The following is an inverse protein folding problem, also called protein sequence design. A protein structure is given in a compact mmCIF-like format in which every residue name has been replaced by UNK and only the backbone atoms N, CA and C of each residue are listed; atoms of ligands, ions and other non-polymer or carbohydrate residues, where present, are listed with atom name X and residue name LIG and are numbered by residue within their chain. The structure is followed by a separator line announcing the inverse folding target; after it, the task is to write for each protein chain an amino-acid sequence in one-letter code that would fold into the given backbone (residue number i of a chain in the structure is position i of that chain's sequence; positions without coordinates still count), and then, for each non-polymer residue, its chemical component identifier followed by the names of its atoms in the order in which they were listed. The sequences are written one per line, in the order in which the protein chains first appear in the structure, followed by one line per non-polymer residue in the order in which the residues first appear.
data_IF_819631279801
#
_entry.id   IF_819631279801
#
_cell.length_a   1.000
_cell.length_b   1.000
_cell.length_c   1.000
_cell.angle_alpha   90.00
_cell.angle_beta   90.00
_cell.angle_gamma   90.00
#
_symmetry.space_group_name_H-M   'P 1'
#
loop_
_entity.id
_entity.type
_entity.pdbx_description
1 polymer ?
#
# COMPACT_ATOMS: atom_id res chain seq x y z
N UNK A 1 8.43 24.12 19.76
CA UNK A 1 8.86 24.81 19.17
C UNK A 1 8.20 25.12 17.28
N UNK A 2 7.54 26.08 17.46
CA UNK A 2 6.55 26.60 16.15
C UNK A 2 8.00 27.17 14.84
N UNK A 3 8.24 26.47 13.75
CA UNK A 3 9.18 27.08 12.63
C UNK A 3 8.43 28.13 12.13
N UNK A 4 8.92 29.21 12.53
CA UNK A 4 8.50 30.78 11.24
C UNK A 4 8.63 30.44 10.08
N UNK A 5 8.28 29.94 8.90
CA UNK A 5 8.64 30.51 7.99
C UNK A 5 8.39 31.69 7.24
N UNK A 6 8.99 32.54 6.69
CA UNK A 6 8.93 33.94 6.06
C UNK A 6 7.66 33.78 5.22
N UNK A 7 6.77 34.96 4.97
CA UNK A 7 5.94 34.97 4.70
C UNK A 7 6.47 35.24 3.11
N UNK A 8 6.03 34.46 2.27
CA UNK A 8 5.74 34.96 0.50
C UNK A 8 4.48 35.36 0.92
N UNK A 9 4.71 36.32 0.74
CA UNK A 9 3.57 37.75 0.49
C UNK A 9 4.14 37.02 -1.22
N UNK A 10 3.12 36.72 -1.94
CA UNK A 10 2.52 36.58 -3.24
C UNK A 10 1.92 38.04 -3.78
N UNK A 11 3.03 38.80 -4.15
CA UNK A 11 2.74 40.51 -4.55
C UNK A 11 1.41 39.97 -5.94
N UNK A 12 0.48 39.88 -5.82
CA UNK A 12 -0.40 39.68 -6.85
C UNK A 12 -0.23 41.14 -7.82
N UNK A 13 0.44 41.37 -8.70
CA UNK A 13 0.05 42.33 -9.53
C UNK A 13 -1.30 42.41 -9.71
N UNK A 14 -2.26 43.66 -9.42
CA UNK A 14 -3.57 43.91 -10.64
C UNK A 14 -2.97 44.12 -12.10
N UNK A 15 -3.40 43.36 -12.99
CA UNK A 15 -3.57 43.05 -14.29
C UNK A 15 -4.81 43.58 -14.42
N UNK A 16 -4.69 45.32 -14.75
CA UNK A 16 -5.79 45.61 -16.13
C UNK A 16 -5.99 45.19 -16.69
N UNK A 17 -5.96 44.01 -17.12
CA UNK A 17 -6.67 43.32 -18.53
C UNK A 17 -7.42 42.67 -18.29
N UNK A 18 -7.45 42.37 -16.34
CA UNK A 18 -8.80 41.53 -15.77
C UNK A 18 -9.90 42.38 -15.10
N UNK A 19 -10.12 43.77 -15.55
CA UNK A 19 -11.41 44.60 -15.37
C UNK A 19 -11.68 44.78 -16.86
N UNK A 20 -11.35 44.69 -18.07
CA UNK A 20 -12.04 44.58 -19.52
C UNK A 20 -13.63 43.90 -19.22
N UNK A 21 -13.00 42.48 -19.18
CA UNK A 21 -13.90 41.35 -19.11
C UNK A 21 -14.85 41.54 -17.98
N UNK A 22 -14.56 42.41 -16.64
CA UNK A 22 -15.74 42.11 -15.32
C UNK A 22 -17.07 42.98 -15.83
N UNK A 23 -17.25 44.05 -16.85
CA UNK A 23 -17.96 44.96 -17.31
C UNK A 23 -19.07 44.39 -17.98
N UNK A 24 -18.94 42.83 -19.27
CA UNK A 24 -19.74 42.29 -19.74
C UNK A 24 -20.96 41.41 -19.18
N UNK A 25 -20.42 41.02 -17.75
CA UNK A 25 -21.26 39.88 -17.95
C UNK A 25 -22.09 39.60 -16.51
N UNK A 26 -22.39 40.84 -16.11
CA UNK A 26 -23.10 41.52 -14.83
C UNK A 26 -23.18 40.48 -13.49
N UNK A 27 -22.89 39.27 -13.85
CA UNK A 27 -22.52 38.26 -12.63
C UNK A 27 -21.25 38.37 -11.90
N UNK A 28 -20.93 39.24 -10.57
CA UNK A 28 -20.05 38.95 -9.88
C UNK A 28 -19.99 37.01 -9.39
N UNK A 29 -19.02 36.85 -10.00
CA UNK A 29 -18.47 35.54 -9.12
C UNK A 29 -18.32 35.44 -8.08
N UNK A 30 -19.27 35.79 -7.19
CA UNK A 30 -18.86 35.05 -5.66
C UNK A 30 -18.78 33.78 -5.43
N UNK A 31 -17.16 33.90 -4.67
CA UNK A 31 -17.22 32.37 -4.15
C UNK A 31 -17.77 32.19 -3.16
N UNK A 32 -18.37 32.45 -2.42
CA UNK A 32 -19.57 32.46 -1.45
C UNK A 32 -20.85 32.05 -1.72
N UNK A 33 -20.82 31.90 -3.18
CA UNK A 33 -22.12 31.19 -4.31
C UNK A 33 -22.00 30.09 -4.68
N UNK A 34 -20.38 29.27 -4.23
CA UNK A 34 -20.71 27.96 -4.75
C UNK A 34 -21.39 26.98 -3.76
N UNK A 35 -21.79 25.82 -4.37
CA UNK A 35 -22.68 24.69 -3.27
C UNK A 35 -21.59 23.81 -2.59
N UNK A 36 -21.87 23.97 -1.40
CA UNK A 36 -21.04 23.23 -0.48
C UNK A 36 -20.16 21.77 -1.23
N UNK A 37 -20.74 21.04 -2.42
CA UNK A 37 -20.36 19.72 -2.91
C UNK A 37 -19.18 20.32 -3.93
N UNK A 38 -18.90 21.57 -4.41
CA UNK A 38 -18.04 22.32 -5.19
C UNK A 38 -17.10 22.70 -4.51
N UNK A 39 -17.43 23.53 -3.06
CA UNK A 39 -16.01 23.74 -2.20
C UNK A 39 -15.53 22.62 -1.57
N UNK A 40 -16.52 21.24 -1.65
CA UNK A 40 -15.34 20.01 -0.61
C UNK A 40 -14.83 19.05 -1.91
N UNK A 41 -14.86 19.23 -2.95
CA UNK A 41 -14.16 18.98 -4.21
C UNK A 41 -13.02 19.38 -4.15
N UNK A 42 -12.93 21.30 -4.08
CA UNK A 42 -12.06 22.09 -4.34
C UNK A 42 -10.75 21.56 -3.02
N UNK A 43 -11.86 21.16 -1.41
CA UNK A 43 -10.22 21.19 -0.44
C UNK A 43 -10.15 19.70 -0.82
N UNK A 44 -11.01 18.69 -1.34
CA UNK A 44 -10.07 17.97 -1.34
C UNK A 44 -8.78 17.59 -2.26
N UNK A 45 -8.48 18.52 -3.28
CA UNK A 45 -7.51 18.80 -4.17
C UNK A 45 -6.24 18.85 -3.21
N UNK A 46 -6.46 19.80 -2.15
CA UNK A 46 -5.31 20.59 -1.44
C UNK A 46 -4.54 19.68 -0.71
N UNK A 47 -3.28 20.55 -0.28
CA UNK A 47 -2.77 19.91 0.87
C UNK A 47 -2.98 20.19 2.05
N UNK A 48 -3.00 19.66 3.19
CA UNK A 48 -3.88 19.66 4.51
C UNK A 48 -3.33 21.09 5.06
N UNK A 49 -1.91 21.27 4.51
CA UNK A 49 -1.38 22.83 5.36
C UNK A 49 -2.62 24.25 4.65
N UNK A 50 -2.60 24.02 3.20
CA UNK A 50 -3.40 25.13 2.41
C UNK A 50 -4.89 24.46 3.18
N UNK A 51 -5.21 23.63 3.21
CA UNK A 51 -6.80 23.45 3.86
C UNK A 51 -6.62 24.05 4.98
N UNK A 52 -5.80 24.21 6.08
CA UNK A 52 -6.14 24.89 7.12
C UNK A 52 -5.93 26.07 7.48
N UNK A 53 -4.99 26.93 6.66
CA UNK A 53 -4.77 28.67 5.54
C UNK A 53 -6.47 28.69 5.07
N UNK A 54 -7.06 28.39 4.30
CA UNK A 54 -7.86 28.66 3.76
C UNK A 54 -9.29 28.42 4.82
N UNK A 55 -9.52 27.62 6.39
CA UNK A 55 -10.11 27.54 6.97
C UNK A 55 -9.96 28.93 8.14
N UNK A 56 -8.83 29.53 7.36
CA UNK A 56 -9.06 31.23 8.56
C UNK A 56 -9.65 32.45 7.48
N UNK A 57 -9.75 32.10 6.45
CA UNK A 57 -10.39 32.95 5.90
C UNK A 57 -12.47 33.61 6.11
N UNK A 58 -12.95 32.41 5.92
CA UNK A 58 -14.81 32.37 6.56
C UNK A 58 -15.12 31.22 6.79
N UNK A 59 -16.07 31.87 7.91
CA UNK A 59 -16.91 30.75 8.46
C UNK A 59 -17.60 29.42 7.17
N UNK A 60 -18.20 30.15 6.68
CA UNK A 60 -18.73 28.94 5.39
C UNK A 60 -18.05 27.82 5.18
N UNK A 61 -16.11 28.19 4.84
CA UNK A 61 -15.74 27.17 4.31
C UNK A 61 -15.37 26.30 5.50
N UNK A 62 -15.68 26.45 6.97
CA UNK A 62 -15.15 25.31 8.16
C UNK A 62 -15.72 23.86 8.00
N UNK A 63 -17.14 23.98 7.27
CA UNK A 63 -17.44 22.48 7.59
C UNK A 63 -16.66 21.70 6.46
N UNK A 64 -16.55 22.03 4.90
CA UNK A 64 -16.11 21.29 3.87
C UNK A 64 -14.94 21.02 4.45
N UNK A 65 -13.58 21.93 4.70
CA UNK A 65 -11.87 21.62 5.55
C UNK A 65 -12.38 20.70 6.53
N UNK A 66 -13.04 21.13 7.53
CA UNK A 66 -13.11 19.91 8.67
C UNK A 66 -12.76 18.82 7.89
N UNK A 67 -13.90 18.75 7.10
CA UNK A 67 -14.43 17.11 6.82
C UNK A 67 -13.06 17.05 6.20
N UNK A 68 -12.24 17.39 4.95
CA UNK A 68 -11.23 17.05 4.72
C UNK A 68 -9.66 16.81 5.54
N UNK A 69 -9.81 17.60 6.43
CA UNK A 69 -8.51 17.40 7.48
C UNK A 69 -8.94 16.35 8.17
N UNK A 70 -10.54 16.05 8.54
CA UNK A 70 -10.69 14.75 9.64
C UNK A 70 -10.76 13.47 9.11
N UNK A 71 -10.94 13.35 7.60
CA UNK A 71 -11.32 12.35 6.78
C UNK A 71 -9.92 11.06 7.07
N UNK A 72 -8.65 11.37 7.30
CA UNK A 72 -7.70 10.55 7.61
C UNK A 72 -6.56 11.03 9.09
N UNK A 73 -7.03 11.40 10.17
CA UNK A 73 -6.51 11.90 10.72
C UNK A 73 -5.24 10.84 11.10
N UNK A 74 -4.21 11.82 11.70
CA UNK A 74 -2.52 10.52 12.04
C UNK A 74 -2.56 11.03 13.99
N UNK A 75 -2.85 9.83 14.80
CA UNK A 75 -2.36 9.71 16.34
C UNK A 75 -1.13 9.58 16.07
N UNK A 76 0.39 10.27 16.50
CA UNK A 76 1.27 10.09 17.22
C UNK A 76 1.83 9.78 18.55
N UNK A 77 0.65 10.14 19.42
CA UNK A 77 0.67 10.07 21.13
C UNK A 77 -0.27 10.02 21.41
N UNK A 78 -0.06 9.35 23.01
CA UNK A 78 -1.55 9.57 23.91
C UNK A 78 -2.01 11.25 23.93
N UNK A 79 -0.88 12.35 23.78
CA UNK A 79 -1.49 13.19 23.46
C UNK A 79 -2.32 14.05 22.74
N UNK A 80 -1.39 14.00 21.40
CA UNK A 80 -2.46 13.90 20.21
C UNK A 80 -4.03 13.04 20.47
N UNK A 81 -4.06 11.85 20.58
CA UNK A 81 -4.78 11.22 20.88
C UNK A 81 -6.38 12.11 21.91
N UNK A 82 -5.91 12.14 23.39
CA UNK A 82 -7.19 13.10 23.94
C UNK A 82 -7.17 14.20 22.83
N UNK A 83 -6.42 14.85 22.07
CA UNK A 83 -6.90 16.33 22.03
C UNK A 83 -7.68 16.00 20.48
N UNK A 84 -7.60 14.83 19.78
CA UNK A 84 -8.34 14.04 19.26
C UNK A 84 -9.72 13.58 19.40
N UNK A 85 -10.18 13.21 20.58
CA UNK A 85 -10.93 12.47 21.17
C UNK A 85 -11.77 13.70 21.73
N UNK A 86 -11.03 14.82 22.19
CA UNK A 86 -11.81 15.92 22.96
C UNK A 86 -12.58 16.90 21.46
N UNK A 87 -11.94 16.73 20.69
CA UNK A 87 -12.73 17.58 19.38
C UNK A 87 -13.54 16.48 19.02
N UNK A 88 -13.72 14.86 19.02
CA UNK A 88 -14.90 14.53 18.20
C UNK A 88 -16.18 14.78 19.30
N UNK A 89 -15.55 14.52 20.89
CA UNK A 89 -16.64 14.77 21.89
C UNK A 89 -17.29 16.02 21.69
N UNK A 90 -16.78 17.57 20.87
CA UNK A 90 -16.95 18.62 21.01
C UNK A 90 -18.18 18.46 19.37
N UNK A 91 -17.31 17.37 18.71
CA UNK A 91 -18.10 17.47 17.21
C UNK A 91 -18.65 16.33 17.05
N UNK A 92 -19.52 16.10 17.25
CA UNK A 92 -19.96 14.96 17.17
C UNK A 92 -20.12 14.61 15.19
N UNK A 93 -20.73 15.18 14.56
CA UNK A 93 -20.76 15.74 12.90
C UNK A 93 -19.59 14.90 12.46
N UNK A 94 -18.19 14.91 13.51
CA UNK A 94 -16.86 14.37 12.64
C UNK A 94 -16.45 13.18 12.95
N UNK A 95 -17.51 12.47 14.00
CA UNK A 95 -17.03 11.25 14.28
C UNK A 95 -17.42 10.48 12.71
N UNK A 96 -18.74 10.40 11.86
CA UNK A 96 -19.00 9.96 10.80
C UNK A 96 -18.04 10.17 9.79
N UNK A 97 -17.36 11.08 9.52
CA UNK A 97 -16.33 11.64 8.69
C UNK A 97 -15.16 11.00 8.57
N UNK A 98 -14.35 10.19 9.67
CA UNK A 98 -13.30 9.73 9.67
C UNK A 98 -13.19 8.55 8.78
N UNK A 99 -12.29 8.05 7.86
CA UNK A 99 -12.47 6.83 6.96
C UNK A 99 -11.18 5.97 7.40
N UNK A 100 -10.22 6.66 7.49
CA UNK A 100 -8.77 6.93 7.53
C UNK A 100 -8.18 6.90 9.00
N UNK A 101 -7.65 5.85 9.57
CA UNK A 101 -7.07 6.41 11.04
C UNK A 101 -5.54 5.43 10.79
N UNK A 102 -4.93 6.59 11.21
CA UNK A 102 -3.40 6.53 10.82
C UNK A 102 -3.02 6.74 12.31
N UNK A 103 -2.17 5.48 12.95
CA UNK A 103 -1.35 5.17 14.48
C UNK A 103 -0.07 4.90 13.83
N UNK A 104 0.68 6.02 13.98
CA UNK A 104 2.38 6.31 13.88
C UNK A 104 2.68 6.08 15.59
N UNK A 105 3.96 4.93 15.74
CA UNK A 105 4.38 4.64 16.98
C UNK A 105 4.85 5.87 17.38
N UNK A 106 6.36 5.46 16.55
CA UNK A 106 7.42 7.04 16.51
C UNK A 106 7.60 7.95 15.86
N UNK A 107 8.00 8.88 15.68
CA UNK A 107 8.26 9.89 15.03
C UNK A 107 9.95 9.71 14.65
N UNK A 108 10.86 9.33 15.23
CA UNK A 108 11.86 9.42 15.11
C UNK A 108 12.08 7.74 14.46
N UNK A 109 12.93 7.40 13.39
CA UNK A 109 12.83 6.40 12.65
C UNK A 109 14.15 5.50 13.27
N UNK A 110 15.36 6.40 14.57
CA UNK A 110 16.12 5.84 14.64
C UNK A 110 16.05 5.26 16.14
N UNK A 111 14.95 5.48 16.64
CA UNK A 111 14.45 5.19 18.30
C UNK A 111 14.68 3.89 18.38
N UNK A 112 15.12 3.18 19.39
CA UNK A 112 14.31 2.02 20.02
C UNK A 112 13.37 1.98 20.94
N UNK A 113 12.76 3.04 21.29
CA UNK A 113 12.01 3.20 22.37
C UNK A 113 10.75 2.55 22.25
N UNK A 114 10.30 1.00 23.22
CA UNK A 114 8.89 0.64 23.01
C UNK A 114 7.65 1.78 22.63
N UNK A 115 7.12 1.66 21.80
CA UNK A 115 5.46 2.63 21.57
C UNK A 115 4.40 2.25 22.15
N UNK A 116 4.62 2.05 23.58
CA UNK A 116 3.61 1.68 24.74
C UNK A 116 2.58 2.24 24.69
N UNK A 117 2.58 3.69 24.46
CA UNK A 117 1.42 4.30 24.31
C UNK A 117 -0.09 4.21 23.61
N UNK A 118 0.18 3.25 23.28
CA UNK A 118 -0.72 2.70 21.89
C UNK A 118 -1.84 1.89 23.33
N UNK A 119 -0.98 1.20 23.85
CA UNK A 119 -2.05 0.35 24.90
C UNK A 119 -2.11 0.85 26.09
N UNK A 120 -0.88 2.02 26.67
CA UNK A 120 -1.35 2.44 28.73
C UNK A 120 -2.68 3.81 28.11
N UNK A 121 -2.68 4.27 26.67
CA UNK A 121 -3.82 5.29 26.26
C UNK A 121 -5.08 4.46 25.88
N UNK A 122 -4.91 2.96 26.35
CA UNK A 122 -6.44 2.31 25.99
C UNK A 122 -6.76 2.80 24.67
N UNK A 123 -6.11 3.26 23.38
CA UNK A 123 -6.58 3.82 22.37
C UNK A 123 -7.76 2.83 21.25
N UNK A 124 -7.61 1.59 20.89
CA UNK A 124 -8.56 1.07 20.69
C UNK A 124 -9.79 1.21 20.89
N UNK A 125 -9.93 0.85 22.61
CA UNK A 125 -11.32 1.34 23.17
C UNK A 125 -11.69 2.44 23.28
N UNK A 126 -11.19 3.42 23.53
CA UNK A 126 -11.17 4.89 23.25
C UNK A 126 -12.17 5.11 22.44
N UNK A 127 -10.70 5.26 20.78
CA UNK A 127 -11.47 5.58 19.55
C UNK A 127 -12.32 4.67 18.87
N UNK A 128 -12.32 3.62 19.19
CA UNK A 128 -13.30 2.57 18.24
C UNK A 128 -14.75 2.85 18.44
N UNK A 129 -15.86 3.09 19.62
CA UNK A 129 -17.21 3.56 19.39
C UNK A 129 -17.06 5.55 19.09
N UNK A 130 -15.77 5.92 18.80
CA UNK A 130 -16.39 7.74 18.22
C UNK A 130 -16.22 7.43 16.59
N UNK A 131 -15.14 6.29 16.18
CA UNK A 131 -15.43 6.53 14.77
C UNK A 131 -15.62 5.14 14.01
N UNK A 132 -17.36 5.39 13.73
CA UNK A 132 -18.34 4.12 13.44
C UNK A 132 -17.62 3.72 11.90
N UNK A 133 -17.45 4.62 11.21
CA UNK A 133 -17.04 4.64 9.25
C UNK A 133 -15.82 4.44 8.99
N UNK A 134 -14.59 4.35 9.87
CA UNK A 134 -13.15 3.82 9.70
C UNK A 134 -13.26 2.57 8.80
N UNK A 135 -12.46 2.35 7.89
CA UNK A 135 -12.24 1.29 7.02
C UNK A 135 -11.03 0.87 6.62
N UNK A 136 -10.12 2.18 6.87
CA UNK A 136 -8.72 1.73 6.78
C UNK A 136 -7.89 2.09 8.28
N UNK A 137 -7.21 1.16 8.41
CA UNK A 137 -6.56 1.43 9.49
C UNK A 137 -4.99 1.46 9.25
N UNK A 138 -3.93 2.36 9.42
CA UNK A 138 -2.26 1.73 9.55
C UNK A 138 -1.73 1.98 10.59
N UNK A 139 -0.74 1.48 10.79
CA UNK A 139 -0.20 1.25 11.93
C UNK A 139 1.01 1.39 11.51
N UNK A 140 2.09 2.61 11.72
CA UNK A 140 3.08 2.79 11.26
C UNK A 140 4.70 2.88 12.21
N UNK A 141 5.38 2.84 11.67
CA UNK A 141 6.42 2.77 13.13
C UNK A 141 6.07 2.51 14.78
N UNK A 142 5.25 1.23 15.08
CA UNK A 142 4.85 0.57 15.99
C UNK A 142 6.32 -0.16 16.40
N UNK A 143 6.46 0.07 17.63
CA UNK A 143 7.96 -0.88 18.20
C UNK A 143 8.04 -0.99 19.52
N UNK A 144 8.15 -2.65 19.49
CA UNK A 144 8.20 -3.45 20.62
C UNK A 144 7.17 -3.05 21.86
N UNK A 145 5.78 -3.27 21.35
CA UNK A 145 4.63 -3.03 21.92
C UNK A 145 4.23 -4.47 22.73
N UNK A 146 4.30 -4.14 23.98
CA UNK A 146 3.70 -6.05 24.69
C UNK A 146 2.25 -6.21 24.78
N UNK A 147 1.92 -6.57 23.92
CA UNK A 147 0.11 -6.81 23.19
C UNK A 147 -0.25 -7.44 24.77
N UNK A 148 0.72 -8.50 24.89
CA UNK A 148 -0.10 -9.82 25.26
C UNK A 148 0.17 -9.33 27.11
N UNK A 149 0.04 -7.81 27.27
CA UNK A 149 0.02 -7.90 29.53
C UNK A 149 -1.25 -8.30 29.52
N UNK A 150 -1.29 -9.54 30.22
CA UNK A 150 -1.38 -10.92 31.43
C UNK A 150 -2.73 -9.80 32.43
N UNK A 151 -2.98 -8.51 32.22
CA UNK A 151 -3.80 -7.97 33.54
C UNK A 151 -5.23 -9.31 32.98
N UNK A 152 -5.36 -9.61 34.12
CA UNK A 152 -6.75 -10.95 33.54
C UNK A 152 -7.98 -10.20 33.01
N UNK A 153 -8.49 -9.32 33.07
CA UNK A 153 -9.52 -8.77 32.32
C UNK A 153 -9.53 -7.75 30.88
N UNK A 154 -8.08 -7.63 30.14
CA UNK A 154 -7.77 -6.34 29.53
C UNK A 154 -7.23 -7.32 28.27
N UNK A 155 -7.98 -7.51 27.54
CA UNK A 155 -7.34 -7.95 25.83
C UNK A 155 -7.64 -6.83 24.57
N UNK A 156 -6.59 -6.37 24.54
CA UNK A 156 -6.40 -5.08 23.40
C UNK A 156 -6.74 -5.54 22.00
N UNK A 157 -7.28 -7.10 22.12
CA UNK A 157 -7.51 -7.64 20.50
C UNK A 157 -9.12 -7.41 20.31
N UNK A 158 -9.72 -7.46 21.86
CA UNK A 158 -11.26 -7.45 21.89
C UNK A 158 -11.21 -6.05 21.33
N UNK A 159 -10.87 -4.86 21.72
CA UNK A 159 -10.92 -3.57 21.61
C UNK A 159 -10.50 -3.27 20.54
N UNK A 160 -9.97 -4.09 19.36
CA UNK A 160 -9.83 -4.04 17.75
C UNK A 160 -11.25 -3.70 17.27
N UNK A 161 -11.77 -5.24 17.60
CA UNK A 161 -13.19 -5.90 17.21
C UNK A 161 -14.23 -4.44 17.05
N UNK A 162 -13.99 -3.15 18.07
CA UNK A 162 -14.69 -2.35 17.80
C UNK A 162 -14.79 -1.83 16.42
N UNK A 163 -13.53 -1.85 15.59
CA UNK A 163 -13.65 -1.05 14.43
C UNK A 163 -14.13 -2.19 13.34
N UNK A 164 -15.06 -2.56 13.35
CA UNK A 164 -16.02 -3.69 12.87
C UNK A 164 -16.20 -3.46 11.29
N UNK A 165 -16.13 -2.04 10.66
CA UNK A 165 -16.18 -1.86 9.86
C UNK A 165 -14.52 -1.50 8.85
N UNK A 166 -13.57 -1.91 9.34
CA UNK A 166 -12.31 -1.94 8.80
C UNK A 166 -12.38 -3.43 7.70
N UNK A 167 -12.20 -2.81 6.23
CA UNK A 167 -11.72 -3.50 5.20
C UNK A 167 -10.02 -3.85 4.88
N UNK A 168 -9.55 -2.52 5.46
CA UNK A 168 -8.11 -2.51 4.92
C UNK A 168 -7.15 -2.24 5.83
N UNK A 169 -5.85 -2.96 5.92
CA UNK A 169 -4.81 -2.81 7.20
C UNK A 169 -3.63 -2.54 6.75
N UNK A 170 -2.75 -1.73 6.60
CA UNK A 170 -1.84 -1.74 6.38
C UNK A 170 -0.89 -1.22 7.98
N UNK A 171 0.61 -2.20 7.97
CA UNK A 171 1.20 -2.37 8.96
C UNK A 171 2.80 -1.80 8.27
N UNK A 172 3.12 -1.21 8.72
CA UNK A 172 4.46 -0.06 8.26
C UNK A 172 5.56 -0.12 8.55
N UNK A 173 7.16 -0.60 8.27
CA UNK A 173 7.85 -0.46 9.07
C UNK A 173 7.37 -0.69 11.16
N UNK A 174 7.19 -1.65 11.53
CA UNK A 174 6.40 -2.00 12.55
C UNK A 174 7.13 -3.24 12.97
N UNK A 175 7.73 -3.25 14.32
CA UNK A 175 8.25 -4.22 14.94
C UNK A 175 7.96 -4.74 16.22
N UNK A 176 7.08 -6.18 16.34
CA UNK A 176 6.42 -6.88 17.20
C UNK A 176 7.58 -7.70 17.70
N UNK A 177 6.94 -8.16 19.36
CA UNK A 177 7.45 -9.04 20.22
C UNK A 177 7.68 -10.24 19.64
N UNK A 178 6.59 -11.13 19.35
CA UNK A 178 6.02 -12.14 18.45
C UNK A 178 5.41 -12.18 17.24
N UNK A 179 5.22 -13.04 16.20
CA UNK A 179 4.36 -13.22 15.43
C UNK A 179 3.03 -13.52 15.53
N UNK A 180 2.64 -14.05 16.82
CA UNK A 180 1.34 -14.20 17.25
C UNK A 180 0.40 -12.95 17.39
N UNK A 181 1.50 -11.90 18.11
CA UNK A 181 0.82 -10.41 18.01
C UNK A 181 0.38 -9.84 16.98
N UNK A 182 0.72 -9.86 15.88
CA UNK A 182 0.54 -9.19 14.23
C UNK A 182 -0.55 -10.49 14.18
N UNK A 183 -0.72 -11.49 13.90
CA UNK A 183 -1.92 -12.57 13.69
C UNK A 183 -2.86 -11.78 14.40
N UNK A 184 -2.87 -11.78 15.55
CA UNK A 184 -4.03 -11.55 16.41
C UNK A 184 -4.85 -10.03 16.15
N UNK A 185 -4.03 -9.08 15.60
CA UNK A 185 -4.09 -7.46 15.11
C UNK A 185 -5.04 -8.16 13.61
N UNK A 186 -4.46 -8.61 12.88
CA UNK A 186 -5.23 -9.24 11.78
C UNK A 186 -6.29 -9.60 12.25
N UNK A 187 -6.72 -10.63 12.68
CA UNK A 187 -7.68 -11.45 12.91
C UNK A 187 -8.76 -10.57 13.90
N UNK A 188 -8.61 -9.75 14.36
CA UNK A 188 -9.38 -8.93 15.07
C UNK A 188 -10.13 -7.92 14.17
N UNK A 189 -10.05 -8.11 13.07
CA UNK A 189 -10.54 -7.17 11.68
C UNK A 189 -11.76 -8.15 10.94
N UNK A 190 -12.74 -8.18 11.54
CA UNK A 190 -13.41 -9.91 10.72
C UNK A 190 -13.79 -9.09 8.96
N UNK A 191 -13.94 -8.28 8.88
CA UNK A 191 -14.31 -7.85 7.49
C UNK A 191 -12.99 -7.46 6.60
N UNK A 192 -11.82 -7.62 7.16
CA UNK A 192 -10.63 -7.51 6.36
C UNK A 192 -11.00 -7.46 4.75
N UNK A 193 -10.51 -6.87 3.61
CA UNK A 193 -10.31 -7.39 2.47
C UNK A 193 -9.06 -6.91 2.17
N UNK A 194 -8.22 -6.37 2.29
CA UNK A 194 -6.70 -5.83 1.94
C UNK A 194 -5.99 -5.81 3.65
N UNK A 195 -4.89 -6.66 2.97
CA UNK A 195 -3.68 -6.60 3.61
C UNK A 195 -2.68 -5.81 3.61
N UNK A 196 -2.18 -4.88 4.14
CA UNK A 196 -0.17 -4.73 3.37
C UNK A 196 0.28 -4.85 4.42
N UNK A 197 1.71 -5.71 4.49
CA UNK A 197 2.53 -5.29 5.13
C UNK A 197 3.78 -5.09 4.42
N UNK A 198 4.53 -4.29 5.06
CA UNK A 198 5.79 -3.56 4.69
C UNK A 198 6.77 -3.17 5.86
N UNK A 199 8.29 -3.94 5.69
CA UNK A 199 8.96 -3.86 6.44
C UNK A 199 8.64 -4.11 7.77
N UNK A 200 7.82 -4.92 8.01
CA UNK A 200 7.47 -5.71 9.38
C UNK A 200 8.31 -6.60 9.62
N UNK A 201 8.47 -6.60 10.37
CA UNK A 201 9.62 -7.91 11.26
C UNK A 201 8.88 -7.93 12.93
N UNK A 202 8.88 -9.60 13.38
CA UNK A 202 8.47 -10.01 15.31
C UNK A 202 10.03 -10.40 15.27
N UNK A 203 10.13 -10.67 16.52
CA UNK A 203 10.77 -11.43 17.43
C UNK A 203 10.29 -12.82 17.25
N UNK A 204 11.24 -13.85 17.83
CA UNK A 204 11.41 -15.46 18.01
C UNK A 204 10.42 -15.22 19.10
N UNK A 205 9.85 -16.24 19.53
CA UNK A 205 8.54 -16.80 20.40
C UNK A 205 8.98 -16.48 21.62
N UNK A 206 8.89 -15.38 22.77
CA UNK A 206 9.69 -15.90 23.74
C UNK A 206 9.65 -16.79 24.63
N UNK A 207 11.51 -17.09 24.54
CA UNK A 207 11.78 -18.30 25.29
C UNK A 207 10.89 -18.95 26.59
N UNK A 208 10.42 -19.62 26.77
CA UNK A 208 9.16 -19.98 28.17
C UNK A 208 9.73 -19.56 29.25
N UNK A 209 9.67 -18.30 29.32
CA UNK A 209 9.96 -17.63 30.58
C UNK A 209 8.87 -17.88 31.77
N UNK A 210 7.79 -17.92 31.04
CA UNK A 210 6.58 -18.47 31.93
C UNK A 210 6.52 -20.26 32.18
N UNK A 211 7.05 -20.78 33.09
CA UNK A 211 6.66 -21.91 33.26
C UNK A 211 6.58 -21.22 34.80
N UNK A 212 4.94 -21.31 35.01
CA UNK A 212 4.30 -21.00 36.55
C UNK A 212 3.20 -20.45 36.98
N UNK A 213 2.84 -20.36 35.86
CA UNK A 213 1.09 -19.34 36.19
C UNK A 213 0.32 -20.34 34.82
N UNK A 214 -0.88 -20.83 35.77
CA UNK A 214 -1.95 -20.99 34.95
C UNK A 214 -2.65 -20.60 33.50
N UNK A 215 -2.36 -20.87 32.24
CA UNK A 215 -2.29 -19.86 31.01
C UNK A 215 -4.18 -19.73 31.66
N UNK A 216 -4.98 -18.65 31.56
CA UNK A 216 -6.05 -18.12 31.70
C UNK A 216 -6.91 -19.10 30.58
N UNK A 217 -7.88 -19.38 30.66
CA UNK A 217 -8.78 -20.74 29.58
C UNK A 217 -8.97 -19.38 28.42
N UNK A 218 -8.47 -20.28 27.41
CA UNK A 218 -7.89 -19.67 25.91
C UNK A 218 -8.96 -19.41 25.24
N UNK A 219 -9.41 -18.73 24.93
CA UNK A 219 -10.40 -18.29 24.38
C UNK A 219 -10.39 -18.58 22.77
N UNK A 220 -11.03 -19.02 21.74
CA UNK A 220 -10.96 -20.17 20.64
C UNK A 220 -10.19 -19.31 19.96
N UNK A 221 -9.01 -19.61 19.74
CA UNK A 221 -8.20 -18.45 18.51
C UNK A 221 -8.50 -17.93 17.45
N UNK A 222 -8.16 -16.58 18.07
CA UNK A 222 -8.87 -15.80 16.70
C UNK A 222 -8.92 -15.93 15.02
N UNK A 223 -7.73 -16.57 15.31
CA UNK A 223 -7.15 -17.10 13.98
C UNK A 223 -8.12 -18.33 13.10
N UNK A 224 -8.66 -19.15 13.83
CA UNK A 224 -9.65 -20.09 13.32
C UNK A 224 -10.75 -19.40 12.26
N UNK A 225 -10.40 -17.75 12.91
CA UNK A 225 -12.07 -16.90 11.79
C UNK A 225 -11.62 -17.05 10.24
N UNK A 226 -12.29 -17.23 9.18
CA UNK A 226 -12.06 -17.12 8.07
C UNK A 226 -12.30 -15.37 7.31
N UNK A 227 -11.22 -15.16 6.93
CA UNK A 227 -11.32 -13.94 6.37
C UNK A 227 -11.93 -13.64 4.86
N UNK A 228 -12.58 -13.01 4.86
CA UNK A 228 -12.91 -12.09 3.40
C UNK A 228 -11.54 -11.58 2.72
N UNK A 229 -10.68 -11.88 3.30
CA UNK A 229 -9.29 -11.47 2.54
C UNK A 229 -9.15 -11.80 0.98
N UNK A 230 -9.09 -10.55 0.36
CA UNK A 230 -8.82 -10.54 -1.79
C UNK A 230 -7.83 -10.57 -1.96
N UNK A 231 -6.86 -9.20 -1.02
CA UNK A 231 -5.96 -8.57 -1.57
C UNK A 231 -4.43 -8.90 -0.53
N UNK A 232 -3.64 -9.32 -0.70
CA UNK A 232 -2.31 -9.74 0.19
C UNK A 232 -1.29 -8.78 -0.51
N UNK A 233 -0.41 -8.11 0.16
CA UNK A 233 0.33 -6.90 -0.07
C UNK A 233 1.69 -7.46 1.13
N UNK A 234 2.91 -7.66 0.22
CA UNK A 234 4.01 -8.17 1.06
C UNK A 234 5.44 -7.43 0.73
N UNK A 235 5.67 -6.69 1.60
CA UNK A 235 6.89 -6.04 1.05
C UNK A 235 7.65 -5.54 2.12
N UNK A 236 9.40 -6.28 1.78
CA UNK A 236 10.65 -6.52 2.62
C UNK A 236 10.03 -6.98 3.66
N UNK A 237 9.70 -8.38 4.29
CA UNK A 237 9.97 -9.18 5.66
C UNK A 237 11.40 -9.34 5.32
N UNK A 238 11.77 -8.81 7.02
CA UNK A 238 12.49 -9.31 7.40
C UNK A 238 13.70 -10.54 7.73
N UNK A 239 13.33 -11.63 6.91
CA UNK A 239 13.32 -13.18 6.99
C UNK A 239 12.32 -13.74 6.51
N UNK A 240 12.98 -14.81 5.59
CA UNK A 240 12.04 -16.27 5.13
C UNK A 240 11.52 -17.36 5.88
N UNK A 241 11.48 -17.06 7.42
CA UNK A 241 10.63 -17.45 8.13
C UNK A 241 9.67 -16.26 8.24
N UNK A 242 9.76 -15.03 8.08
CA UNK A 242 8.66 -13.80 8.50
C UNK A 242 7.72 -14.39 7.27
N UNK A 243 7.71 -15.05 5.87
CA UNK A 243 7.23 -15.19 4.90
C UNK A 243 6.23 -16.34 4.77
N UNK A 244 6.93 -17.30 5.37
CA UNK A 244 6.60 -18.81 6.12
C UNK A 244 5.51 -18.76 7.19
N UNK A 245 5.23 -17.47 7.80
CA UNK A 245 4.51 -17.04 8.69
C UNK A 245 3.22 -16.90 8.34
N UNK A 246 3.42 -15.75 7.51
CA UNK A 246 2.29 -15.05 6.85
C UNK A 246 1.90 -15.78 6.45
N UNK A 247 2.26 -16.71 4.94
CA UNK A 247 1.54 -17.61 4.20
C UNK A 247 1.05 -18.97 4.52
N UNK A 248 1.85 -19.12 5.84
CA UNK A 248 0.98 -20.07 6.54
C UNK A 248 -0.34 -19.58 7.42
N UNK A 249 -0.40 -18.28 7.71
CA UNK A 249 -1.76 -17.68 8.32
C UNK A 249 -3.10 -17.81 7.26
N UNK A 250 -2.48 -17.43 5.94
CA UNK A 250 -3.26 -17.16 4.77
C UNK A 250 -3.63 -18.31 3.88
N UNK A 251 -2.89 -19.24 4.09
CA UNK A 251 -2.56 -20.67 3.27
C UNK A 251 -3.75 -21.46 2.53
N UNK A 252 -4.71 -21.72 3.89
CA UNK A 252 -6.18 -21.93 4.04
C UNK A 252 -7.47 -21.12 3.31
N UNK A 253 -6.76 -19.45 2.85
CA UNK A 253 -8.02 -19.05 2.40
C UNK A 253 -7.89 -18.61 1.03
N UNK A 254 -9.23 -19.44 0.25
CA UNK A 254 -9.67 -19.37 -0.71
C UNK A 254 -9.39 -18.40 -1.63
N UNK A 255 -10.17 -17.21 -0.94
CA UNK A 255 -10.54 -15.99 -1.10
C UNK A 255 -9.67 -14.77 -1.58
N UNK A 256 -8.17 -15.11 -1.22
CA UNK A 256 -6.87 -14.19 -2.03
C UNK A 256 -7.00 -14.69 -3.40
N UNK A 257 -7.50 -13.70 -4.13
CA UNK A 257 -7.24 -13.34 -5.90
C UNK A 257 -6.30 -12.21 -5.95
N UNK A 258 -5.44 -11.66 -5.30
CA UNK A 258 -4.70 -10.70 -5.53
C UNK A 258 -3.21 -10.71 -4.37
N UNK A 259 -2.11 -11.04 -4.75
CA UNK A 259 -1.13 -10.87 -4.63
C UNK A 259 0.16 -10.04 -5.01
N UNK A 260 0.72 -9.25 -3.83
CA UNK A 260 1.85 -8.61 -4.53
C UNK A 260 2.69 -8.84 -3.77
N UNK A 261 3.95 -9.02 -4.01
CA UNK A 261 5.23 -9.05 -3.94
C UNK A 261 6.52 -8.60 -3.88
N UNK A 262 6.91 -7.31 -2.70
CA UNK A 262 7.99 -6.22 -3.61
C UNK A 262 8.94 -6.87 -2.14
N UNK A 263 10.32 -6.86 -2.82
CA UNK A 263 11.47 -6.88 -2.59
C UNK A 263 11.65 -8.30 -1.73
N UNK A 264 10.95 -8.90 -2.78
CA UNK A 264 11.19 -10.74 -1.98
C UNK A 264 12.62 -11.03 -2.54
N UNK A 265 13.69 -11.39 -1.25
CA UNK A 265 14.59 -12.58 -1.41
C UNK A 265 13.81 -13.65 -2.02
N UNK A 266 15.46 -13.85 -3.01
CA UNK A 266 15.96 -15.35 -3.58
C UNK A 266 15.39 -16.48 -2.82
N UNK A 267 15.75 -16.78 -1.98
CA UNK A 267 15.32 -17.62 -0.61
C UNK A 267 14.07 -17.22 -0.30
N UNK A 268 12.89 -16.42 -0.78
CA UNK A 268 11.57 -16.66 -0.41
C UNK A 268 10.77 -16.98 -1.02
N UNK A 269 11.58 -17.28 -2.82
CA UNK A 269 10.53 -18.00 -3.82
C UNK A 269 9.86 -19.11 -3.55
N UNK A 270 10.70 -20.23 -2.83
CA UNK A 270 9.98 -21.55 -2.79
C UNK A 270 8.79 -21.61 -1.55
N UNK A 271 8.85 -20.58 -0.52
CA UNK A 271 7.56 -20.04 0.23
C UNK A 271 6.34 -20.07 -0.96
N UNK A 272 6.79 -18.80 -1.41
CA UNK A 272 5.96 -18.20 -2.28
C UNK A 272 5.09 -19.34 -2.86
N UNK A 273 6.30 -20.07 -3.80
CA UNK A 273 5.29 -21.45 -4.89
C UNK A 273 4.65 -22.47 -3.67
N UNK A 274 4.86 -22.65 -2.56
CA UNK A 274 4.38 -23.59 -1.70
C UNK A 274 2.94 -22.66 -1.05
N UNK A 275 2.83 -22.01 -0.70
CA UNK A 275 1.80 -20.81 -0.88
C UNK A 275 0.50 -20.62 -1.91
N UNK A 276 1.40 -20.51 -2.96
CA UNK A 276 0.65 -20.54 -4.11
C UNK A 276 0.09 -22.00 -4.44
N UNK A 277 0.79 -23.32 -4.50
CA UNK A 277 0.20 -24.37 -4.81
C UNK A 277 -0.87 -24.94 -3.70
N UNK A 278 -0.56 -24.48 -2.03
CA UNK A 278 -1.88 -24.72 -1.45
C UNK A 278 -2.88 -23.89 -1.42
N UNK A 279 -2.74 -22.75 -1.99
CA UNK A 279 -4.07 -21.58 -2.31
C UNK A 279 -4.92 -22.32 -3.31
N UNK A 280 -4.15 -23.00 -4.49
CA UNK A 280 -5.08 -23.54 -5.48
C UNK A 280 -5.38 -25.20 -5.07
N UNK A 281 -4.61 -25.76 -4.07
CA UNK A 281 -5.58 -26.64 -3.05
C UNK A 281 -6.78 -26.48 -2.59
N UNK A 282 -6.87 -25.72 -2.14
CA UNK A 282 -7.88 -25.12 -1.20
C UNK A 282 -8.86 -24.88 -2.39
N UNK A 283 -8.85 -24.71 -3.55
CA UNK A 283 -9.60 -24.32 -4.48
C UNK A 283 -9.65 -22.78 -5.07
N UNK A 284 -8.89 -21.90 -4.43
CA UNK A 284 -8.33 -20.72 -4.74
C UNK A 284 -7.66 -20.37 -5.88
N UNK A 285 -7.52 -19.03 -6.51
CA UNK A 285 -6.52 -19.24 -7.55
C UNK A 285 -6.77 -17.85 -7.58
N UNK A 286 -5.21 -16.95 -8.00
CA UNK A 286 -5.00 -15.85 -8.61
C UNK A 286 -5.73 -14.52 -9.38
N UNK A 287 -6.01 -13.81 -9.58
CA UNK A 287 -6.56 -13.18 -10.39
C UNK A 287 -5.79 -11.91 -10.96
N UNK A 288 -4.70 -11.29 -10.09
CA UNK A 288 -3.71 -10.68 -10.17
C UNK A 288 -2.71 -11.18 -9.23
N UNK A 289 -1.42 -10.79 -9.67
CA UNK A 289 0.18 -10.77 -9.51
C UNK A 289 1.01 -9.75 -9.62
N UNK A 290 1.28 -9.34 -8.75
CA UNK A 290 2.72 -8.04 -8.95
C UNK A 290 4.09 -8.69 -8.24
N UNK A 291 4.40 -8.62 -8.85
CA UNK A 291 6.07 -9.23 -8.54
C UNK A 291 7.54 -8.42 -8.55
N UNK A 292 7.82 -7.67 -7.62
CA UNK A 292 9.26 -7.07 -7.53
C UNK A 292 10.48 -7.96 -6.85
N UNK A 293 11.31 -8.54 -7.14
CA UNK A 293 12.24 -9.45 -6.62
C UNK A 293 13.47 -8.40 -5.82
N UNK A 294 13.81 -8.90 -4.87
CA UNK A 294 15.01 -8.29 -4.58
C UNK A 294 16.48 -9.09 -5.22
N UNK A 295 16.87 -7.91 -5.82
CA UNK A 295 17.83 -8.52 -6.49
C UNK A 295 19.15 -7.53 -5.93
N UNK A 296 19.96 -8.54 -5.64
CA UNK A 296 21.42 -8.67 -5.00
C UNK A 296 22.62 -9.04 -6.25
N UNK A 297 23.65 -8.61 -6.29
CA UNK A 297 24.66 -8.64 -7.02
C UNK A 297 25.29 -10.30 -7.36
N UNK A 298 24.94 -10.91 -8.04
CA UNK A 298 25.48 -12.81 -7.95
C UNK A 298 24.27 -13.34 -7.23
N UNK A 299 23.39 -13.10 -7.35
CA UNK A 299 22.29 -14.02 -6.78
C UNK A 299 21.48 -14.39 -8.43
N UNK A 300 21.36 -16.11 -8.50
CA UNK A 300 20.95 -16.53 -9.58
C UNK A 300 19.34 -16.20 -9.56
N UNK A 301 19.14 -15.02 -9.27
CA UNK A 301 17.10 -15.19 -9.61
C UNK A 301 16.76 -15.84 -10.58
N UNK A 302 16.99 -15.90 -11.76
CA UNK A 302 16.67 -16.58 -13.10
C UNK A 302 16.52 -17.71 -12.65
N UNK A 303 17.77 -18.58 -12.06
CA UNK A 303 17.57 -19.78 -11.77
C UNK A 303 17.01 -20.90 -10.64
N UNK A 304 16.83 -19.78 -9.87
CA UNK A 304 14.99 -20.02 -8.85
C UNK A 304 13.39 -19.35 -9.26
N UNK A 305 13.44 -18.94 -10.39
CA UNK A 305 11.89 -18.49 -10.53
C UNK A 305 11.17 -19.75 -11.33
N UNK A 306 11.93 -21.19 -11.89
CA UNK A 306 11.17 -22.51 -11.93
C UNK A 306 10.26 -23.01 -10.96
N UNK A 307 10.67 -22.64 -9.84
CA UNK A 307 10.02 -23.45 -8.58
C UNK A 307 8.87 -22.49 -8.53
N UNK A 308 8.89 -20.37 -8.62
CA UNK A 308 7.79 -19.98 -8.91
C UNK A 308 6.78 -20.37 -9.81
N UNK A 309 7.40 -20.62 -10.78
CA UNK A 309 7.00 -20.49 -12.52
C UNK A 309 5.63 -22.11 -12.21
N UNK A 310 6.20 -23.12 -11.62
CA UNK A 310 5.39 -24.29 -11.46
C UNK A 310 4.23 -23.96 -10.65
N UNK A 311 4.45 -22.95 -9.50
CA UNK A 311 3.34 -22.46 -8.80
C UNK A 311 2.31 -21.90 -9.27
N UNK A 312 2.86 -20.82 -10.39
CA UNK A 312 1.86 -19.51 -11.39
C UNK A 312 1.04 -20.65 -12.23
N UNK A 313 1.51 -22.03 -13.05
CA UNK A 313 0.67 -22.64 -13.60
C UNK A 313 -0.38 -23.45 -12.85
N UNK A 314 -0.33 -23.31 -11.40
CA UNK A 314 -1.48 -23.75 -10.94
C UNK A 314 -2.89 -22.43 -10.90
N UNK A 315 -2.52 -21.41 -11.07
CA UNK A 315 -3.54 -20.57 -10.71
C UNK A 315 -3.84 -20.00 -11.99
N UNK A 316 -4.80 -20.71 -12.51
CA UNK A 316 -6.22 -20.87 -13.95
C UNK A 316 -7.05 -19.60 -13.73
N UNK A 317 -6.80 -18.59 -12.45
CA UNK A 317 -7.72 -17.70 -12.74
C UNK A 317 -6.64 -16.72 -13.25
N UNK A 318 -5.67 -16.35 -13.37
CA UNK A 318 -4.71 -15.36 -13.39
C UNK A 318 -5.08 -14.63 -14.47
N UNK A 319 -5.09 -13.40 -14.44
CA UNK A 319 -5.09 -12.64 -16.15
C UNK A 319 -4.21 -11.10 -16.29
N UNK A 320 -3.93 -10.74 -14.85
CA UNK A 320 -3.23 -9.62 -14.32
C UNK A 320 -1.77 -10.13 -13.84
N UNK A 321 -0.48 -9.96 -15.19
CA UNK A 321 0.40 -9.73 -14.43
C UNK A 321 1.63 -8.63 -13.83
N UNK A 322 1.94 -7.90 -12.75
CA UNK A 322 2.70 -6.59 -13.06
C UNK A 322 3.91 -6.72 -12.71
N UNK A 323 5.17 -6.28 -13.31
CA UNK A 323 6.51 -7.23 -12.97
C UNK A 323 7.53 -5.29 -12.55
N UNK A 324 8.11 -5.68 -11.64
CA UNK A 324 8.60 -4.38 -11.13
C UNK A 324 10.04 -4.39 -11.32
N UNK A 325 10.93 -3.88 -12.34
CA UNK A 325 12.31 -4.12 -12.65
C UNK A 325 12.74 -3.16 -11.88
N UNK A 326 14.17 -3.46 -11.17
CA UNK A 326 15.21 -2.54 -10.45
C UNK A 326 15.73 -2.08 -11.60
N UNK A 327 16.49 -3.19 -12.88
CA UNK A 327 16.86 -2.34 -13.89
C UNK A 327 17.12 -3.33 -14.92
N UNK A 328 16.95 -2.52 -16.08
CA UNK A 328 17.20 -3.29 -16.99
C UNK A 328 17.79 -4.46 -17.62
N UNK A 329 19.01 -4.68 -16.86
CA UNK A 329 20.29 -5.16 -17.32
C UNK A 329 19.79 -6.41 -16.50
N UNK A 330 19.02 -6.30 -15.19
CA UNK A 330 18.49 -7.74 -14.00
C UNK A 330 17.28 -7.81 -14.89
N UNK A 331 16.86 -7.60 -15.73
CA UNK A 331 15.32 -8.23 -15.79
C UNK A 331 15.22 -9.90 -16.44
N UNK A 332 16.18 -10.68 -16.70
CA UNK A 332 16.73 -12.23 -17.08
C UNK A 332 15.41 -13.10 -16.36
N UNK A 333 14.96 -12.86 -15.21
CA UNK A 333 13.86 -13.03 -15.08
C UNK A 333 12.53 -13.26 -15.36
N UNK A 334 12.31 -11.97 -16.06
CA UNK A 334 10.85 -11.51 -16.66
C UNK A 334 10.33 -12.94 -17.74
N UNK A 335 11.70 -13.14 -18.14
CA UNK A 335 11.27 -14.18 -19.62
C UNK A 335 10.50 -15.32 -18.75
N UNK A 336 11.57 -15.91 -17.58
CA UNK A 336 10.92 -17.62 -17.02
C UNK A 336 9.81 -16.82 -16.60
N UNK A 337 9.19 -15.74 -15.86
CA UNK A 337 7.66 -15.65 -15.36
C UNK A 337 6.86 -15.59 -16.47
N UNK A 338 7.05 -15.16 -17.57
CA UNK A 338 6.25 -15.27 -19.07
C UNK A 338 6.22 -16.37 -19.35
N UNK A 339 6.89 -17.36 -19.14
CA UNK A 339 6.90 -18.91 -20.11
C UNK A 339 6.36 -19.30 -18.87
N UNK A 340 6.65 -19.34 -18.04
CA UNK A 340 5.69 -20.29 -16.56
C UNK A 340 3.83 -19.76 -16.73
N UNK A 341 3.81 -18.61 -16.95
CA UNK A 341 2.17 -18.20 -17.03
C UNK A 341 2.04 -18.39 -18.61
N UNK A 342 2.42 -18.79 -19.67
CA UNK A 342 2.58 -18.82 -21.15
C UNK A 342 0.97 -19.73 -21.31
N UNK A 343 0.46 -20.57 -20.76
CA UNK A 343 -0.74 -21.40 -21.19
C UNK A 343 -1.89 -20.66 -20.26
N UNK A 344 -1.34 -19.33 -19.22
CA UNK A 344 -2.34 -18.90 -18.32
C UNK A 344 -3.64 -17.53 -19.38
N UNK A 345 -4.80 -17.24 -18.60
CA UNK A 345 -5.44 -16.67 -19.74
C UNK A 345 -5.03 -15.21 -19.57
N UNK A 346 -3.86 -15.03 -19.47
CA UNK A 346 -2.97 -13.31 -19.28
C UNK A 346 -3.98 -12.54 -20.23
N UNK A 347 -4.63 -11.44 -19.72
CA UNK A 347 -5.41 -10.23 -20.27
C UNK A 347 -4.55 -8.76 -20.39
N UNK A 348 -3.85 -8.64 -19.46
CA UNK A 348 -2.50 -7.64 -19.06
C UNK A 348 -1.46 -8.39 -18.21
N UNK A 349 -0.35 -7.51 -19.29
CA UNK A 349 0.99 -7.36 -18.55
C UNK A 349 1.35 -6.03 -18.23
N UNK A 350 1.71 -5.60 -16.86
CA UNK A 350 2.73 -4.28 -16.66
C UNK A 350 4.01 -4.59 -16.78
N UNK A 351 4.83 -3.73 -17.41
CA UNK A 351 6.42 -3.86 -16.85
C UNK A 351 7.15 -2.47 -16.29
N UNK A 352 7.21 -2.45 -15.03
CA UNK A 352 7.67 -0.93 -14.83
C UNK A 352 9.47 -1.21 -14.53
N UNK A 353 10.20 -0.42 -14.97
CA UNK A 353 11.15 -0.30 -15.00
C UNK A 353 11.79 1.07 -15.51
N UNK A 354 13.42 1.39 -14.90
CA UNK A 354 13.92 2.62 -15.76
C UNK A 354 14.59 2.36 -17.13
N UNK A 355 14.48 3.33 -17.93
CA UNK A 355 14.98 3.30 -19.19
C UNK A 355 16.29 4.84 -18.89
N UNK A 356 17.59 3.84 -18.77
CA UNK A 356 18.63 4.57 -18.64
C UNK A 356 19.07 4.72 -20.27
N UNK A 357 20.12 6.03 -19.90
CA UNK A 357 20.75 6.55 -21.37
C UNK A 357 21.79 5.51 -22.52
N UNK A 358 22.00 4.45 -21.29
CA UNK A 358 22.79 3.29 -21.73
C UNK A 358 22.11 2.21 -22.80
N UNK A 359 20.66 2.10 -21.85
CA UNK A 359 19.58 1.62 -22.94
C UNK A 359 19.02 1.78 -23.99
N UNK A 360 18.79 3.29 -24.23
CA UNK A 360 18.45 4.14 -25.42
C UNK A 360 18.82 3.49 -26.77
N UNK A 361 20.31 3.16 -26.95
CA UNK A 361 20.99 2.86 -28.25
C UNK A 361 21.01 2.05 -28.76
N UNK A 362 21.10 0.55 -27.73
CA UNK A 362 20.36 -0.94 -27.90
C UNK A 362 19.90 -0.83 -26.76
N UNK A 363 18.73 -1.99 -26.98
CA UNK A 363 18.08 -2.82 -26.48
C UNK A 363 18.92 -3.86 -25.77
N UNK A 364 18.71 -3.87 -24.38
CA UNK A 364 19.32 -5.72 -23.33
C UNK A 364 18.80 -7.15 -24.65
N UNK A 365 19.57 -8.13 -24.35
CA UNK A 365 18.75 -9.25 -24.78
C UNK A 365 17.62 -10.10 -24.35
N UNK A 366 17.78 -9.27 -22.70
CA UNK A 366 16.26 -9.52 -21.54
C UNK A 366 15.36 -9.07 -22.48
N UNK A 367 15.42 -7.41 -22.46
CA UNK A 367 13.97 -6.94 -23.44
C UNK A 367 13.90 -7.31 -24.73
N UNK A 368 14.61 -7.72 -25.26
CA UNK A 368 14.19 -8.18 -26.63
C UNK A 368 13.50 -9.93 -26.61
N UNK A 369 14.17 -10.77 -25.78
CA UNK A 369 13.67 -12.12 -25.37
C UNK A 369 11.88 -11.84 -25.08
N UNK A 370 12.16 -10.77 -23.72
CA UNK A 370 10.93 -10.56 -22.92
C UNK A 370 9.70 -10.30 -24.03
N UNK A 371 9.90 -9.06 -25.01
CA UNK A 371 9.09 -8.63 -26.02
C UNK A 371 8.69 -9.61 -27.25
N UNK A 372 9.68 -10.74 -27.49
CA UNK A 372 9.15 -11.55 -28.68
C UNK A 372 8.09 -12.22 -27.53
N UNK A 373 8.15 -12.82 -26.40
CA UNK A 373 7.56 -13.45 -25.81
C UNK A 373 5.90 -12.69 -25.28
N UNK A 374 5.94 -11.68 -25.08
CA UNK A 374 4.67 -10.71 -25.37
C UNK A 374 4.29 -10.64 -26.96
N UNK A 375 5.12 -10.77 -27.92
CA UNK A 375 4.61 -10.67 -28.90
C UNK A 375 3.56 -12.09 -29.52
N UNK A 376 4.29 -13.02 -28.74
CA UNK A 376 3.99 -14.65 -29.36
C UNK A 376 2.93 -15.20 -28.62
N UNK A 377 3.07 -15.03 -26.97
CA UNK A 377 1.93 -15.13 -26.11
C UNK A 377 0.81 -14.82 -25.68
N UNK A 378 -0.27 -15.27 -25.55
CA UNK A 378 -1.70 -15.05 -25.68
C UNK A 378 -2.43 -14.05 -26.47
N UNK A 379 -1.73 -14.59 -27.45
CA UNK A 379 -2.42 -13.75 -28.88
C UNK A 379 -4.38 -13.88 -29.18
N UNK A 380 -4.49 -14.68 -28.51
CA UNK A 380 -6.24 -14.74 -28.47
C UNK A 380 -6.93 -13.61 -27.25
N UNK A 381 -5.99 -13.71 -25.90
CA UNK A 381 -6.46 -13.03 -24.80
C UNK A 381 -5.76 -11.74 -23.87
N UNK A 382 -4.45 -11.39 -24.21
CA UNK A 382 -3.48 -10.38 -24.05
C UNK A 382 -4.14 -9.10 -25.11
N UNK A 383 -4.67 -8.09 -24.14
CA UNK A 383 -5.21 -6.93 -24.42
C UNK A 383 -4.50 -5.57 -24.43
N UNK A 384 -3.86 -6.00 -23.14
CA UNK A 384 -3.12 -4.55 -22.72
C UNK A 384 -1.80 -5.08 -22.29
N UNK A 385 -0.63 -4.14 -22.89
CA UNK A 385 0.80 -4.47 -22.40
C UNK A 385 0.94 -3.11 -21.90
N UNK A 386 1.77 -2.72 -20.42
CA UNK A 386 2.21 -1.25 -20.06
C UNK A 386 3.25 -1.42 -19.82
N UNK A 387 3.92 -0.43 -20.42
CA UNK A 387 5.47 -0.38 -19.86
C UNK A 387 5.89 1.08 -18.96
N UNK A 388 5.70 0.66 -17.94
CA UNK A 388 5.65 2.58 -17.31
C UNK A 388 6.91 2.40 -16.93
N UNK A 389 8.15 3.70 -17.47
CA UNK A 389 9.20 4.26 -17.39
C UNK A 389 9.29 4.81 -15.96
N UNK A 390 10.49 4.84 -14.77
CA UNK A 390 10.14 5.32 -13.62
C UNK A 390 11.37 5.69 -13.73
N UNK A 391 11.63 7.43 -14.38
CA UNK A 391 12.98 7.88 -14.56
C UNK A 391 13.26 7.81 -13.17
N UNK A 392 14.88 7.76 -13.27
CA UNK A 392 15.79 7.75 -12.14
C UNK A 392 17.30 7.99 -12.69
N UNK A 393 17.99 9.33 -12.07
CA UNK A 393 19.49 10.05 -12.58
C UNK A 393 19.45 10.58 -13.70
N UNK A 394 20.39 10.07 -14.85
CA UNK A 394 20.73 10.32 -15.70
C UNK A 394 19.95 10.34 -16.86
N UNK A 395 18.74 10.72 -17.09
CA UNK A 395 17.53 10.80 -17.34
C UNK A 395 17.29 10.84 -19.19
N UNK A 396 16.66 9.95 -19.96
CA UNK A 396 16.01 9.91 -21.25
C UNK A 396 15.39 11.50 -20.72
N UNK A 397 14.87 12.07 -21.76
CA UNK A 397 13.86 13.02 -21.60
C UNK A 397 12.51 12.18 -21.81
N UNK A 398 11.57 12.63 -20.92
CA UNK A 398 10.30 11.67 -21.10
C UNK A 398 9.52 12.13 -22.26
N UNK A 399 9.37 12.91 -22.79
CA UNK A 399 8.84 13.04 -24.26
C UNK A 399 9.23 12.11 -25.24
N UNK A 400 10.75 11.79 -25.09
CA UNK A 400 10.88 10.91 -26.02
C UNK A 400 11.20 9.37 -25.69
N UNK A 401 10.33 9.20 -24.25
CA UNK A 401 10.36 7.71 -23.88
C UNK A 401 9.55 6.96 -24.94
N UNK A 402 7.99 7.47 -24.91
CA UNK A 402 7.11 7.26 -25.58
C UNK A 402 7.87 6.69 -27.06
N UNK A 403 8.15 7.34 -27.30
CA UNK A 403 8.63 6.61 -29.28
C UNK A 403 9.88 5.95 -29.09
N UNK A 404 10.39 5.81 -27.93
CA UNK A 404 11.87 4.87 -27.51
C UNK A 404 11.45 3.36 -27.81
N UNK A 405 10.44 3.37 -26.74
CA UNK A 405 9.34 2.22 -26.43
C UNK A 405 8.45 1.99 -27.57
N UNK A 406 8.07 2.56 -27.68
CA UNK A 406 6.88 2.07 -29.34
C UNK A 406 7.83 1.80 -30.24
N UNK A 407 8.79 1.99 -31.00
CA UNK A 407 9.78 1.58 -31.80
C UNK A 407 10.28 0.28 -31.46
N UNK A 408 10.85 -0.26 -30.17
CA UNK A 408 10.92 -1.63 -30.19
C UNK A 408 10.13 -2.55 -29.80
N UNK A 409 8.60 -2.50 -29.78
CA UNK A 409 7.61 -3.12 -29.91
C UNK A 409 6.54 -3.03 -30.99
N UNK A 410 7.09 -2.88 -32.12
CA UNK A 410 6.16 -2.31 -33.61
C UNK A 410 5.30 -3.45 -33.59
N UNK A 411 5.25 -5.00 -32.98
CA UNK A 411 4.08 -5.79 -33.55
C UNK A 411 3.17 -5.46 -32.12
N UNK A 412 2.80 -4.86 -30.86
CA UNK A 412 2.47 -4.60 -29.98
C UNK A 412 1.64 -3.22 -30.27
N UNK A 413 2.47 -2.29 -30.62
CA UNK A 413 1.74 -1.20 -31.54
C UNK A 413 0.33 -1.65 -33.08
N UNK A 414 1.04 -2.37 -33.65
CA UNK A 414 0.23 -2.51 -34.73
C UNK A 414 -0.96 -3.66 -34.45
N UNK A 415 -1.08 -3.98 -33.05
CA UNK A 415 -1.96 -5.11 -32.24
C UNK A 415 -2.62 -3.71 -31.37
N UNK A 416 -2.16 -2.54 -31.34
CA UNK A 416 -2.79 -1.51 -30.29
C UNK A 416 -3.19 -1.76 -28.93
N UNK A 417 -2.31 -2.58 -28.54
CA UNK A 417 -2.25 -3.59 -27.23
C UNK A 417 -1.02 -2.56 -26.45
N UNK A 418 0.15 -1.45 -27.13
CA UNK A 418 0.67 -1.04 -26.24
C UNK A 418 0.17 0.27 -25.45
N UNK A 419 0.66 0.77 -24.25
CA UNK A 419 0.38 1.26 -23.35
C UNK A 419 1.56 2.01 -22.91
N UNK A 420 2.13 3.09 -23.32
CA UNK A 420 3.44 3.46 -22.26
C UNK A 420 3.00 4.83 -21.69
N UNK A 421 3.72 4.80 -20.06
CA UNK A 421 4.05 5.25 -19.32
C UNK A 421 4.83 6.22 -18.50
N UNK A 422 4.58 7.79 -18.17
CA UNK A 422 5.95 8.17 -17.37
C UNK A 422 5.07 7.98 -16.08
N UNK A 423 6.16 6.94 -14.85
CA UNK A 423 5.89 6.84 -13.78
C UNK A 423 6.00 8.17 -12.57
N UNK A 424 6.24 7.79 -11.60
CA UNK A 424 6.25 9.09 -10.60
C UNK A 424 8.00 9.20 -10.37
N UNK A 425 8.92 10.19 -10.38
CA UNK A 425 10.05 10.69 -10.78
C UNK A 425 10.21 10.00 -9.10
N UNK A 426 11.42 9.25 -8.62
CA UNK A 426 11.43 9.26 -7.36
C UNK A 426 12.73 9.86 -6.70
N UNK A 427 13.11 11.34 -6.62
CA UNK A 427 13.37 12.41 -6.64
C UNK A 427 12.41 13.44 -5.80
N UNK A 428 10.85 13.15 -5.36
CA UNK A 428 9.82 13.40 -4.20
C UNK A 428 10.01 13.06 -3.38
N UNK A 429 10.44 12.45 -2.56
CA UNK A 429 10.29 11.33 -0.90
C UNK A 429 10.83 12.01 -0.57
#
# INVERSE_FOLDING_TARGET
MPVIYPHYMCKMEHSSWTDIHRRRSGRCVNIHSLPPELLLNIFEELDICSVWSCLLTCRRWLPAGERVIYASPRISSAATMDRFISVLSQKEHLCGVVKHLHIRGKANYSSTHSTGWILEAEAPRRLGPLLPRVRSITLENVENVPFRRYEAERCVWTDLELFRGVTELHVNNCRFECAEDLRNIIFSFPSLIALSLSHVRWGRHPDKIFSGGQAPPMQSPRWQRILPLRTLRLAYLGSVSEYQDVFAWFGNLSTVCELELAQIPFTGLWVTAKYLTRLADSGGSLESFTFCPLITPGCGYAEHVSYLGNALKTQRRLTKLDLRIVSLDAMRWVAAVLDAARDLPIVRVALEFTLDVDNVSSPSRAFIETNERLCRYWLKTLRQVTLVDHPTGNFVPDAQVPSILSSRCPSLVQRGILDVRIGVRYDDV
#
